data_IF_080999298565
#
_entry.id   IF_080999298565
#
_cell.length_a   1.000
_cell.length_b   1.000
_cell.length_c   1.000
_cell.angle_alpha   90.00
_cell.angle_beta   90.00
_cell.angle_gamma   90.00
#
_symmetry.space_group_name_H-M   'P 1'
#
loop_
_entity.id
_entity.type
_entity.pdbx_description
1 polymer ?
#
# COMPACT_ATOMS: atom_id res chain seq x y z
N UNK A 1 14.32 -13.13 -2.49
CA UNK A 1 13.53 -12.73 -3.88
C UNK A 1 11.87 -12.80 -3.46
N UNK A 2 11.25 -11.50 -3.50
CA UNK A 2 9.69 -11.66 -3.43
C UNK A 2 9.43 -12.33 -4.57
N UNK A 3 8.41 -12.75 -5.04
CA UNK A 3 7.56 -13.25 -5.55
C UNK A 3 6.36 -12.73 -6.17
N UNK A 4 6.04 -13.24 -7.33
CA UNK A 4 4.89 -12.18 -8.07
C UNK A 4 3.25 -12.14 -6.92
N UNK A 5 3.06 -13.31 -6.35
CA UNK A 5 2.06 -13.45 -5.30
C UNK A 5 2.06 -12.50 -4.39
N UNK A 6 3.32 -11.77 -4.06
CA UNK A 6 3.58 -10.60 -2.96
C UNK A 6 3.57 -9.86 -3.89
N UNK A 7 4.58 -9.46 -4.65
CA UNK A 7 4.02 -7.99 -5.14
C UNK A 7 2.81 -7.81 -5.70
N UNK A 8 1.97 -8.72 -6.09
CA UNK A 8 0.47 -8.63 -6.09
C UNK A 8 -0.31 -8.56 -5.20
N UNK A 9 0.03 -8.73 -3.64
CA UNK A 9 -0.41 -8.35 -2.50
C UNK A 9 0.02 -6.94 -1.49
N UNK A 10 1.26 -6.50 -2.09
CA UNK A 10 1.07 -5.18 -1.62
C UNK A 10 0.82 -4.52 -2.76
N UNK A 11 0.59 -4.87 -4.23
CA UNK A 11 -0.30 -3.97 -5.08
C UNK A 11 -1.52 -4.02 -4.32
N UNK A 12 -2.36 -4.78 -4.07
CA UNK A 12 -3.45 -4.76 -3.82
C UNK A 12 -3.78 -3.89 -2.83
N UNK A 13 -2.85 -3.84 -1.19
CA UNK A 13 -3.13 -2.84 -0.34
C UNK A 13 -2.28 -1.80 -0.37
N UNK A 14 -1.24 -1.38 -1.75
CA UNK A 14 -1.50 0.29 -1.48
C UNK A 14 -2.55 0.69 -2.30
N UNK A 15 -3.19 -0.56 -3.06
CA UNK A 15 -4.28 0.30 -4.18
C UNK A 15 -5.71 0.18 -2.87
N UNK A 16 -5.68 -0.05 -2.20
CA UNK A 16 -6.98 -0.27 -0.91
C UNK A 16 -6.56 1.30 0.30
N UNK A 17 -4.73 1.35 0.45
CA UNK A 17 -4.14 2.51 0.67
C UNK A 17 -4.75 4.20 0.16
N UNK A 18 -4.94 3.95 -1.34
CA UNK A 18 -4.55 4.88 -2.50
C UNK A 18 -6.41 5.71 -2.41
N UNK A 19 -7.31 4.55 -2.03
CA UNK A 19 -8.68 5.28 -1.88
C UNK A 19 -9.53 4.78 -0.71
N UNK A 20 -10.00 6.39 -0.16
CA UNK A 20 -11.27 6.24 0.89
C UNK A 20 -12.53 5.73 0.26
N UNK A 21 -12.63 5.43 -0.80
CA UNK A 21 -13.73 4.52 -1.00
C UNK A 21 -13.93 3.06 -0.56
N UNK A 22 -12.63 2.87 -1.64
CA UNK A 22 -12.43 1.55 -0.58
C UNK A 22 -12.16 1.04 0.73
N UNK A 23 -11.46 1.96 1.49
CA UNK A 23 -11.22 2.33 2.79
C UNK A 23 -12.76 1.88 3.25
N UNK A 24 -13.52 2.98 3.04
CA UNK A 24 -15.22 3.17 3.40
C UNK A 24 -16.02 1.99 3.06
N UNK A 25 -15.81 0.69 2.02
CA UNK A 25 -16.43 -0.06 1.64
C UNK A 25 -15.66 -1.26 2.56
N UNK A 26 -14.30 -0.90 3.08
CA UNK A 26 -13.63 -2.85 3.70
C UNK A 26 -14.04 -2.29 5.20
N UNK A 27 -13.64 -1.30 5.57
CA UNK A 27 -13.42 -0.85 7.10
C UNK A 27 -14.87 -0.50 7.18
N UNK A 28 -15.92 0.18 7.03
CA UNK A 28 -17.13 0.45 7.47
C UNK A 28 -18.20 -0.46 6.80
N UNK A 29 -18.28 -0.39 5.72
CA UNK A 29 -19.74 -1.11 5.33
C UNK A 29 -19.52 -2.53 5.79
N UNK A 30 -17.86 -3.14 5.60
CA UNK A 30 -17.73 -4.72 6.27
C UNK A 30 -18.42 -5.62 4.89
N UNK A 31 -17.78 -4.68 3.82
CA UNK A 31 -18.00 -5.43 2.25
C UNK A 31 -17.30 -6.52 2.07
N UNK A 32 -18.10 -8.20 2.47
CA UNK A 32 -16.90 -9.35 2.17
C UNK A 32 -16.08 -9.78 2.97
N UNK A 33 -16.25 -10.08 4.12
CA UNK A 33 -15.22 -11.25 4.85
C UNK A 33 -14.18 -10.55 5.56
N UNK A 34 -14.00 -9.08 5.33
CA UNK A 34 -12.63 -8.56 4.93
C UNK A 34 -12.89 -7.22 6.31
N UNK A 35 -13.03 -7.64 7.52
CA UNK A 35 -12.35 -6.10 8.46
C UNK A 35 -11.14 -6.24 8.05
N UNK A 36 -10.89 -5.17 7.72
CA UNK A 36 -9.88 -4.86 7.11
C UNK A 36 -10.09 -3.32 8.04
N UNK A 37 -8.80 -2.89 8.99
CA UNK A 37 -9.12 -1.38 9.86
C UNK A 37 -7.27 -1.29 9.02
N UNK A 38 -7.22 -0.08 9.48
CA UNK A 38 -5.89 0.63 9.70
C UNK A 38 -4.76 -0.24 10.28
N UNK A 39 -4.66 -0.71 11.11
CA UNK A 39 -4.34 -2.14 11.69
C UNK A 39 -4.35 -3.04 10.46
N UNK A 40 -4.89 -3.70 10.25
CA UNK A 40 -4.89 -4.84 9.23
C UNK A 40 -4.36 -4.48 8.51
N UNK A 41 -4.47 -3.64 7.75
CA UNK A 41 -3.24 -3.47 6.22
C UNK A 41 -2.12 -2.77 6.55
N UNK A 42 -1.70 -2.23 7.98
CA UNK A 42 -0.60 -1.98 8.06
C UNK A 42 0.52 -3.42 8.05
N UNK A 43 -0.33 -4.11 9.04
CA UNK A 43 0.27 -5.66 9.54
C UNK A 43 -0.12 -6.10 8.13
N UNK A 44 -0.81 -6.25 7.26
CA UNK A 44 -0.86 -7.04 5.87
C UNK A 44 -0.07 -6.93 4.77
N UNK A 45 0.56 -5.66 5.18
CA UNK A 45 1.68 -4.79 4.16
C UNK A 45 3.33 -5.60 4.95
N UNK A 46 3.15 -5.18 5.92
CA UNK A 46 4.68 -6.25 6.90
C UNK A 46 4.47 -7.76 6.65
N UNK A 47 3.22 -8.51 6.56
CA UNK A 47 3.41 -9.92 6.02
C UNK A 47 3.86 -10.31 4.88
N UNK A 48 3.39 -9.03 4.09
CA UNK A 48 3.38 -9.12 2.84
C UNK A 48 4.75 -8.83 2.12
N UNK A 49 6.08 -8.76 3.10
CA UNK A 49 7.43 -8.31 3.00
C UNK A 49 7.61 -7.00 2.32
N UNK A 50 6.59 -5.68 2.62
CA UNK A 50 6.87 -4.80 2.15
C UNK A 50 8.33 -3.41 2.46
N UNK A 51 8.84 -4.18 3.55
CA UNK A 51 10.14 -3.82 4.18
C UNK A 51 11.07 -3.95 3.54
N UNK A 52 11.31 -4.83 3.48
CA UNK A 52 11.88 -6.18 2.41
C UNK A 52 12.07 -5.51 0.81
N UNK A 53 10.94 -5.69 0.19
CA UNK A 53 10.63 -4.68 -0.91
C UNK A 53 11.77 -3.59 -1.22
N UNK A 54 11.01 -2.43 -0.04
CA UNK A 54 11.70 -1.15 -0.01
C UNK A 54 13.04 -0.92 0.09
N UNK A 55 13.51 -2.01 0.81
CA UNK A 55 15.19 -1.82 1.24
C UNK A 55 15.79 -2.82 0.53
N UNK A 56 15.73 -3.72 -0.66
CA UNK A 56 16.23 -4.35 -1.39
C UNK A 56 15.94 -4.78 -2.77
N UNK A 57 14.70 -4.98 -2.91
CA UNK A 57 14.44 -5.65 -4.09
C UNK A 57 14.21 -4.57 -4.89
N UNK A 58 13.57 -3.59 -4.76
CA UNK A 58 13.73 -2.79 -5.47
C UNK A 58 14.76 -2.22 -6.31
N UNK A 59 15.81 -2.22 -5.39
CA UNK A 59 17.31 -2.20 -6.28
C UNK A 59 17.90 -2.80 -7.18
N UNK A 60 17.68 -4.44 -6.84
CA UNK A 60 18.10 -5.82 -7.17
C UNK A 60 16.78 -6.00 -8.78
N UNK A 61 15.56 -5.45 -8.94
CA UNK A 61 14.65 -5.27 -10.05
C UNK A 61 15.40 -4.09 -11.00
N UNK A 62 16.10 -3.17 -10.42
CA UNK A 62 16.87 -2.22 -11.39
C UNK A 62 15.30 -1.30 -11.61
N UNK A 63 14.47 -1.03 -10.40
CA UNK A 63 13.50 0.32 -10.23
C UNK A 63 14.21 1.35 -10.42
N UNK A 64 13.72 2.82 -10.71
CA UNK A 64 13.82 4.27 -11.14
C UNK A 64 14.12 4.45 -9.82
N UNK A 65 15.31 5.20 -9.34
CA UNK A 65 15.76 5.51 -8.25
C UNK A 65 14.77 6.50 -7.57
N UNK A 66 13.51 6.97 -8.11
CA UNK A 66 12.79 7.63 -8.10
C UNK A 66 11.61 7.14 -7.29
N UNK A 67 11.40 5.72 -8.25
CA UNK A 67 10.50 5.06 -7.33
C UNK A 67 10.77 4.43 -6.43
N UNK A 68 11.85 3.82 -6.12
CA UNK A 68 12.25 3.36 -4.81
C UNK A 68 12.63 4.42 -3.32
N UNK A 69 12.70 6.02 -3.98
CA UNK A 69 12.62 6.52 -2.70
C UNK A 69 11.27 7.15 -2.31
N UNK A 70 10.41 6.86 -3.69
CA UNK A 70 8.57 7.36 -3.07
C UNK A 70 8.35 6.32 -2.44
N UNK A 71 8.80 4.89 -2.51
CA UNK A 71 8.46 3.86 -1.53
C UNK A 71 8.93 4.12 -0.17
N UNK A 72 10.44 4.30 0.10
CA UNK A 72 10.98 4.90 1.27
C UNK A 72 9.90 6.14 2.06
N UNK A 73 9.78 7.05 1.43
CA UNK A 73 8.52 7.87 1.83
C UNK A 73 7.58 7.32 1.93
N UNK A 74 6.29 6.74 1.15
CA UNK A 74 5.35 5.86 1.54
C UNK A 74 5.61 5.04 3.52
N UNK A 75 6.69 4.62 2.98
CA UNK A 75 6.50 3.54 4.31
C UNK A 75 6.95 5.22 5.88
N UNK A 76 7.41 5.42 5.65
CA UNK A 76 8.02 6.48 6.77
C UNK A 76 7.04 7.32 7.00
N UNK A 77 5.75 8.29 5.75
CA UNK A 77 4.42 8.39 6.41
C UNK A 77 3.59 7.41 7.23
N UNK A 78 3.45 6.15 6.79
CA UNK A 78 3.17 5.20 7.22
C UNK A 78 3.56 4.49 9.13
N UNK A 79 4.31 4.61 9.39
CA UNK A 79 5.55 4.59 10.15
C UNK A 79 5.30 6.17 11.43
N UNK A 80 4.82 7.22 11.20
CA UNK A 80 4.89 8.35 11.66
C UNK A 80 3.44 8.44 11.79
N UNK A 81 2.20 7.68 10.87
CA UNK A 81 0.94 7.79 11.18
C UNK A 81 0.71 7.93 12.95
N UNK A 82 -0.07 8.19 13.66
CA UNK A 82 -0.47 7.91 14.86
C UNK A 82 -1.78 7.54 14.84
N UNK A 83 -2.50 6.85 14.55
CA UNK A 83 -3.55 6.16 15.07
C UNK A 83 -4.54 6.16 16.39
N UNK A 84 -3.48 6.16 17.44
CA UNK A 84 -4.17 5.81 18.51
C UNK A 84 -5.37 6.59 19.18
N UNK A 85 -5.83 6.09 19.66
CA UNK A 85 -7.50 6.49 20.26
C UNK A 85 -8.19 7.02 18.69
N UNK A 86 -7.96 6.66 17.87
CA UNK A 86 -9.18 7.02 16.51
C UNK A 86 -9.79 6.07 16.04
N UNK A 87 -11.10 5.92 15.69
CA UNK A 87 -11.91 5.73 15.11
C UNK A 87 -11.82 4.79 13.57
N UNK A 88 -11.90 3.87 12.87
CA UNK A 88 -12.26 4.17 11.84
C UNK A 88 -12.51 5.13 10.85
N UNK A 89 -13.83 5.64 11.28
CA UNK A 89 -14.28 7.25 10.89
C UNK A 89 -13.27 8.06 10.99
N UNK A 90 -12.79 8.68 12.08
CA UNK A 90 -11.79 9.34 12.24
C UNK A 90 -10.41 9.12 11.53
N UNK A 91 -10.20 8.52 11.04
CA UNK A 91 -9.07 7.40 10.26
C UNK A 91 -9.26 8.24 8.96
N UNK A 92 -10.26 7.27 8.36
CA UNK A 92 -10.76 8.27 7.03
C UNK A 92 -10.93 9.33 6.80
N UNK A 93 -11.19 10.22 7.97
CA UNK A 93 -11.66 11.73 8.06
C UNK A 93 -10.09 12.12 7.89
N UNK A 94 -9.18 12.22 8.77
CA UNK A 94 -7.67 12.50 8.95
C UNK A 94 -7.12 13.40 7.74
N UNK A 95 -6.94 14.88 7.88
CA UNK A 95 -6.28 14.71 6.65
C UNK A 95 -4.27 14.67 6.53
N UNK A 96 -3.90 14.12 7.53
CA UNK A 96 -2.45 13.42 7.19
C UNK A 96 -2.83 11.91 6.54
N UNK A 97 -3.89 10.92 7.07
CA UNK A 97 -4.51 10.06 6.22
C UNK A 97 -4.78 10.21 4.61
N UNK A 98 -5.27 10.94 4.79
CA UNK A 98 -5.69 11.24 3.34
C UNK A 98 -4.27 12.03 2.30
N UNK A 99 -3.44 12.55 3.17
CA UNK A 99 -1.89 12.80 2.55
C UNK A 99 -1.57 11.79 2.08
N UNK A 100 -1.09 10.67 3.31
CA UNK A 100 -0.79 8.95 2.97
C UNK A 100 -1.31 8.74 1.54
N UNK A 101 -2.69 8.36 1.65
CA UNK A 101 -3.32 8.10 0.66
C UNK A 101 -2.87 8.46 -0.72
N UNK A 102 -2.96 10.03 -0.58
CA UNK A 102 -2.36 11.01 -2.08
C UNK A 102 -1.26 9.83 -2.73
N UNK A 103 0.16 10.05 -1.48
CA UNK A 103 1.04 9.30 -1.66
C UNK A 103 1.22 8.12 -2.06
N UNK A 104 0.35 7.33 -1.84
CA UNK A 104 0.42 5.57 -2.26
C UNK A 104 -0.11 5.66 -3.69
N UNK A 105 -1.46 6.37 -4.14
CA UNK A 105 -1.36 6.78 -5.43
C UNK A 105 -0.48 7.09 -6.19
N UNK A 106 0.48 8.01 -6.18
CA UNK A 106 1.60 8.63 -6.43
C UNK A 106 2.91 7.23 -6.80
N UNK A 107 2.65 6.83 -5.92
CA UNK A 107 3.57 5.18 -5.84
C UNK A 107 2.79 4.19 -6.88
N UNK A 108 1.41 4.12 -6.87
CA UNK A 108 0.88 3.24 -7.59
C UNK A 108 1.35 3.56 -8.94
N UNK A 109 1.09 5.25 -9.75
CA UNK A 109 1.88 5.37 -10.90
C UNK A 109 2.78 5.08 -11.39
N UNK A 110 3.95 4.96 -10.72
CA UNK A 110 5.46 4.58 -10.73
C UNK A 110 4.86 2.60 -10.67
N UNK A 111 4.30 2.18 -9.50
CA UNK A 111 4.34 0.57 -9.77
C UNK A 111 3.94 0.09 -11.44
N UNK A 112 2.95 1.19 -11.86
CA UNK A 112 2.38 0.81 -13.15
C UNK A 112 3.39 0.66 -14.32
N UNK A 113 4.44 1.43 -14.52
CA UNK A 113 5.08 1.91 -15.34
C UNK A 113 6.62 0.96 -15.21
N UNK A 114 6.90 0.50 -13.44
CA UNK A 114 8.18 -0.33 -13.57
C UNK A 114 7.84 -1.78 -13.60
N UNK A 115 6.58 -1.86 -13.31
CA UNK A 115 5.82 -3.60 -12.60
C UNK A 115 5.15 -4.25 -13.10
N UNK A 116 4.49 -3.11 -14.18
CA UNK A 116 2.84 -3.52 -14.48
C UNK A 116 3.25 -4.62 -15.41
N UNK A 117 4.29 -4.82 -16.43
CA UNK A 117 4.43 -5.94 -17.42
C UNK A 117 4.78 -7.26 -16.02
N UNK A 118 5.02 -7.26 -14.83
CA UNK A 118 5.35 -8.43 -14.42
C UNK A 118 3.98 -8.95 -13.60
N UNK A 119 3.13 -8.32 -13.53
CA UNK A 119 1.88 -8.99 -13.05
C UNK A 119 0.60 -9.12 -14.19
N UNK A 120 1.05 -8.87 -14.85
CA UNK A 120 -0.06 -9.22 -16.71
C UNK A 120 0.33 -10.66 -17.28
N UNK A 121 1.27 -11.17 -16.96
CA UNK A 121 1.48 -12.66 -17.73
C UNK A 121 0.34 -13.41 -17.37
N UNK A 122 -0.64 -13.38 -16.43
CA UNK A 122 -1.65 -14.03 -16.14
C UNK A 122 -3.06 -13.73 -16.12
N UNK A 123 -3.45 -13.15 -17.09
CA UNK A 123 -4.67 -12.94 -17.66
C UNK A 123 -5.56 -14.01 -18.01
N UNK A 124 -6.10 -14.39 -17.50
CA UNK A 124 -6.60 -15.76 -18.64
C UNK A 124 -7.40 -15.41 -20.11
#
# INVERSE_FOLDING_TARGET
MINKTVLRNIYNHLTELSSTELQISYWIKGDKGKISSFIELINSLEDDDFNLFVDKEASEMNLSAEFARELKILRGLLNNYDESNKTRIEIINDPKWKEIGKHAQHVLIYWRNEIGDLLDEDAP
#
